data_IF_551044226214
#
_entry.id   IF_551044226214
#
_cell.length_a   1.000
_cell.length_b   1.000
_cell.length_c   1.000
_cell.angle_alpha   90.00
_cell.angle_beta   90.00
_cell.angle_gamma   90.00
#
_symmetry.space_group_name_H-M   'P 1'
#
loop_
_entity.id
_entity.type
_entity.pdbx_description
1 polymer ?
#
# COMPACT_ATOMS: atom_id res chain seq x y z
N UNK A 1 -6.72 23.27 -7.74
CA UNK A 1 -7.91 23.58 -8.68
C UNK A 1 -9.14 22.62 -8.21
N UNK A 2 -9.85 22.59 -7.91
CA UNK A 2 -10.81 21.53 -7.15
C UNK A 2 -11.45 20.41 -8.06
N UNK A 3 -11.52 21.16 -9.56
CA UNK A 3 -12.04 20.02 -10.43
C UNK A 3 -11.13 19.17 -11.23
N UNK A 4 -9.72 19.84 -10.84
CA UNK A 4 -8.05 18.47 -11.34
C UNK A 4 -8.29 17.82 -9.80
N UNK A 5 -8.83 17.84 -8.90
CA UNK A 5 -8.86 16.94 -7.57
C UNK A 5 -9.87 15.82 -7.80
N UNK A 6 -11.01 16.71 -7.80
CA UNK A 6 -11.88 15.51 -8.13
C UNK A 6 -11.99 14.39 -9.17
N UNK A 7 -11.40 15.00 -10.30
CA UNK A 7 -11.14 14.42 -11.69
C UNK A 7 -10.08 13.27 -11.60
N UNK A 8 -8.59 13.82 -10.52
CA UNK A 8 -7.83 12.54 -9.76
C UNK A 8 -8.18 11.80 -8.92
N UNK A 9 -8.91 12.02 -8.34
CA UNK A 9 -9.79 10.94 -7.03
C UNK A 9 -10.95 10.15 -7.89
N UNK A 10 -11.52 10.19 -8.62
CA UNK A 10 -12.28 9.46 -9.44
C UNK A 10 -11.11 8.40 -10.16
N UNK A 11 -10.34 9.33 -10.81
CA UNK A 11 -9.16 8.14 -11.82
C UNK A 11 -8.76 7.16 -10.85
N UNK A 12 -7.94 7.81 -9.56
CA UNK A 12 -7.64 6.83 -8.63
C UNK A 12 -8.56 5.10 -8.48
N UNK A 13 -9.51 6.11 -7.88
CA UNK A 13 -10.38 5.25 -7.34
C UNK A 13 -11.08 3.84 -7.78
N UNK A 14 -11.18 4.46 -9.39
CA UNK A 14 -11.62 3.61 -10.59
C UNK A 14 -10.34 2.72 -11.10
N UNK A 15 -8.77 3.24 -10.54
CA UNK A 15 -8.22 2.59 -10.69
C UNK A 15 -7.49 1.70 -9.79
N UNK A 16 -8.27 2.19 -8.55
CA UNK A 16 -7.82 1.01 -7.46
C UNK A 16 -8.71 0.00 -7.56
N UNK A 17 -9.86 0.25 -7.87
CA UNK A 17 -11.37 -0.95 -7.85
C UNK A 17 -10.77 -2.25 -9.45
N UNK A 18 -10.07 -1.34 -10.55
CA UNK A 18 -9.93 -2.11 -11.19
C UNK A 18 -8.46 -2.94 -10.99
N UNK A 19 -7.41 -2.70 -10.11
CA UNK A 19 -5.89 -3.06 -9.43
C UNK A 19 -6.62 -4.26 -8.85
N UNK A 20 -7.85 -4.52 -8.25
CA UNK A 20 -8.41 -5.57 -7.46
C UNK A 20 -8.30 -6.73 -8.57
N UNK A 21 -9.07 -6.50 -9.50
CA UNK A 21 -8.87 -7.74 -10.73
C UNK A 21 -8.20 -7.48 -11.68
N UNK A 22 -6.99 -6.68 -11.47
CA UNK A 22 -5.79 -6.85 -12.14
C UNK A 22 -4.34 -7.54 -11.64
N UNK A 23 -4.09 -7.68 -10.45
CA UNK A 23 -3.10 -7.74 -9.97
C UNK A 23 -2.93 -9.45 -10.16
N UNK A 24 -1.46 -9.62 -10.30
CA UNK A 24 -1.44 -11.10 -10.63
C UNK A 24 -1.88 -11.87 -9.14
N UNK A 25 -2.67 -13.31 -10.04
CA UNK A 25 -3.14 -13.37 -11.44
C UNK A 25 -4.36 -12.85 -12.08
N UNK A 26 -4.00 -11.91 -13.21
CA UNK A 26 -4.94 -11.01 -13.54
C UNK A 26 -6.11 -11.56 -14.05
N UNK A 27 -7.85 -11.00 -13.73
CA UNK A 27 -8.49 -11.77 -14.14
C UNK A 27 -9.05 -10.74 -15.57
N UNK A 28 -8.81 -9.98 -15.24
CA UNK A 28 -9.03 -7.97 -15.94
C UNK A 28 -7.64 -8.12 -16.84
N UNK A 29 -7.77 -7.75 -18.17
CA UNK A 29 -6.71 -6.93 -18.94
C UNK A 29 -7.08 -5.59 -18.85
N UNK A 30 -6.22 -4.44 -18.62
CA UNK A 30 -6.82 -3.07 -19.59
C UNK A 30 -7.34 -2.92 -20.80
N UNK A 31 -6.50 -3.09 -21.32
CA UNK A 31 -6.45 -3.23 -23.01
C UNK A 31 -6.11 -1.91 -23.24
N UNK A 32 -6.38 -1.47 -24.82
CA UNK A 32 -5.81 -0.40 -25.54
C UNK A 32 -6.43 1.02 -24.89
N UNK A 33 -7.49 0.67 -24.62
CA UNK A 33 -9.04 1.81 -24.34
C UNK A 33 -8.34 2.31 -23.01
N UNK A 34 -8.54 1.46 -21.96
CA UNK A 34 -8.07 1.68 -20.53
C UNK A 34 -6.47 2.28 -20.09
N UNK A 35 -5.86 1.85 -21.43
CA UNK A 35 -3.94 2.76 -20.94
C UNK A 35 -3.84 3.51 -21.82
N UNK A 36 -4.75 3.67 -22.58
CA UNK A 36 -4.53 5.17 -23.55
C UNK A 36 -5.80 6.46 -22.77
N UNK A 37 -6.81 5.85 -22.12
CA UNK A 37 -7.67 6.95 -21.31
C UNK A 37 -7.03 7.08 -20.13
N UNK A 38 -5.63 6.46 -19.55
CA UNK A 38 -5.11 6.78 -18.59
C UNK A 38 -3.84 7.40 -18.66
N UNK A 39 -3.01 7.35 -19.83
CA UNK A 39 -2.06 7.99 -20.29
C UNK A 39 -2.57 9.27 -20.65
N UNK A 40 -3.27 9.43 -21.48
CA UNK A 40 -4.24 11.31 -21.99
C UNK A 40 -5.05 11.85 -20.33
N UNK A 41 -5.34 11.23 -19.77
CA UNK A 41 -5.63 11.61 -18.46
C UNK A 41 -4.74 12.37 -17.31
N UNK A 42 -3.82 11.27 -17.46
CA UNK A 42 -2.56 12.16 -16.13
C UNK A 42 -1.46 12.87 -17.28
N UNK A 43 -1.47 12.79 -18.55
CA UNK A 43 -0.83 14.22 -19.19
C UNK A 43 -1.34 15.18 -19.35
N UNK A 44 -2.99 15.61 -19.06
CA UNK A 44 -3.78 16.28 -19.33
C UNK A 44 -3.89 16.80 -18.00
N UNK A 45 -3.67 16.11 -16.57
CA UNK A 45 -3.96 16.88 -15.60
C UNK A 45 -2.99 17.42 -15.45
N UNK A 46 -1.46 16.71 -15.83
CA UNK A 46 -0.01 17.15 -15.27
C UNK A 46 -0.07 18.71 -16.26
N UNK A 47 -0.52 19.30 -17.67
CA UNK A 47 -0.28 20.01 -18.33
C UNK A 47 -1.23 21.13 -17.31
N UNK A 48 -2.03 21.09 -17.18
CA UNK A 48 -3.46 21.58 -16.29
C UNK A 48 -2.57 22.19 -14.68
N UNK A 49 -2.01 21.70 -14.03
CA UNK A 49 -1.49 21.77 -13.14
C UNK A 49 -0.08 22.95 -12.99
N UNK A 50 0.96 22.35 -13.68
CA UNK A 50 2.23 23.14 -14.28
C UNK A 50 2.05 24.31 -15.06
N UNK A 51 1.02 24.24 -16.43
CA UNK A 51 1.12 25.34 -17.04
C UNK A 51 -0.10 26.26 -16.74
N UNK A 52 -0.42 26.37 -15.56
CA UNK A 52 -1.52 27.25 -14.97
C UNK A 52 -1.11 28.83 -15.01
N UNK A 53 -1.60 29.90 -15.08
CA UNK A 53 -1.00 31.65 -15.00
C UNK A 53 -0.82 31.26 -13.71
N UNK A 54 0.26 32.14 -13.46
CA UNK A 54 1.20 32.42 -12.04
C UNK A 54 1.14 31.30 -11.33
N UNK A 55 1.28 30.15 -12.09
CA UNK A 55 1.41 28.64 -11.00
C UNK A 55 3.18 29.27 -10.61
N UNK A 56 3.44 28.48 -8.95
CA UNK A 56 4.97 28.63 -9.16
C UNK A 56 5.44 27.36 -9.30
N UNK A 57 4.92 25.65 -9.52
CA UNK A 57 5.34 25.01 -10.02
C UNK A 57 5.93 25.38 -11.26
N UNK A 58 7.19 24.31 -11.38
CA UNK A 58 7.84 24.03 -13.00
C UNK A 58 7.02 23.56 -14.17
N UNK A 59 7.60 24.09 -15.00
CA UNK A 59 6.53 23.29 -16.68
C UNK A 59 6.95 22.04 -16.67
N UNK A 60 8.50 21.45 -16.25
CA UNK A 60 9.43 20.48 -16.45
C UNK A 60 8.82 19.81 -15.17
N UNK A 61 8.40 19.78 -14.28
CA UNK A 61 7.89 18.78 -13.28
C UNK A 61 6.60 17.44 -13.84
N UNK A 62 6.33 17.63 -14.80
CA UNK A 62 5.80 15.81 -15.63
C UNK A 62 6.66 15.36 -15.83
N UNK A 63 7.99 15.51 -15.93
CA UNK A 63 8.82 14.62 -16.47
C UNK A 63 9.48 13.61 -15.38
N UNK A 64 9.51 14.22 -14.08
CA UNK A 64 9.33 13.81 -13.17
C UNK A 64 7.98 12.79 -12.61
N UNK A 65 7.40 12.86 -12.57
CA UNK A 65 6.02 12.73 -12.48
C UNK A 65 5.28 11.79 -13.47
N UNK A 66 5.99 11.18 -14.44
CA UNK A 66 5.50 10.58 -15.71
C UNK A 66 7.10 9.92 -16.42
N UNK A 67 7.47 10.27 -15.47
CA UNK A 67 9.65 9.90 -16.05
C UNK A 67 9.73 8.54 -15.87
N UNK A 68 8.93 7.74 -15.61
CA UNK A 68 9.50 6.21 -15.65
C UNK A 68 8.71 5.57 -17.00
N UNK A 69 7.69 6.25 -17.40
CA UNK A 69 6.52 5.74 -18.40
C UNK A 69 7.11 6.39 -19.45
N UNK A 70 7.50 7.69 -19.42
CA UNK A 70 8.40 8.49 -20.90
C UNK A 70 9.79 7.58 -21.20
N UNK A 71 10.90 7.30 -19.92
CA UNK A 71 11.78 7.23 -20.03
C UNK A 71 11.77 5.44 -20.97
N UNK A 72 11.38 4.61 -20.47
CA UNK A 72 10.75 3.30 -20.88
C UNK A 72 10.43 3.38 -22.60
N UNK A 73 9.25 3.92 -23.02
CA UNK A 73 8.92 4.49 -23.93
C UNK A 73 10.21 5.14 -24.76
N UNK A 74 10.72 6.27 -24.54
CA UNK A 74 11.80 6.97 -25.49
C UNK A 74 12.97 5.69 -25.74
N UNK A 75 13.43 5.08 -24.61
CA UNK A 75 14.34 4.46 -25.06
C UNK A 75 14.21 2.99 -25.68
N UNK A 76 12.69 2.56 -25.80
CA UNK A 76 12.35 1.24 -26.71
C UNK A 76 12.47 2.28 -28.14
N UNK A 77 11.84 2.96 -28.47
CA UNK A 77 11.96 3.60 -29.57
C UNK A 77 13.07 4.21 -30.15
N UNK A 78 14.35 4.79 -29.31
CA UNK A 78 15.64 5.02 -29.83
C UNK A 78 16.04 3.65 -30.20
N UNK A 79 16.08 3.15 -28.92
CA UNK A 79 16.82 1.54 -29.65
C UNK A 79 16.21 0.94 -30.85
N UNK A 80 15.01 0.95 -31.17
CA UNK A 80 14.10 0.60 -32.57
C UNK A 80 15.04 0.69 -34.03
N UNK A 81 14.65 2.70 -33.64
CA UNK A 81 15.45 3.23 -34.66
C UNK A 81 16.56 3.57 -34.79
N UNK A 82 17.87 3.19 -34.07
CA UNK A 82 19.28 2.36 -33.87
C UNK A 82 19.52 0.97 -34.78
N UNK A 83 18.55 -0.09 -34.65
CA UNK A 83 18.03 -1.32 -35.05
C UNK A 83 17.63 -1.28 -36.39
N UNK A 84 17.18 0.17 -37.02
CA UNK A 84 16.31 0.13 -38.33
C UNK A 84 15.09 -0.23 -38.11
N UNK A 85 14.43 -0.52 -37.13
CA UNK A 85 12.93 -0.72 -36.98
C UNK A 85 11.86 0.77 -36.51
N UNK A 86 10.76 0.05 -37.60
CA UNK A 86 9.72 1.00 -36.85
C UNK A 86 9.89 1.16 -35.57
N UNK A 87 9.47 2.49 -34.92
CA UNK A 87 9.25 2.96 -33.38
C UNK A 87 8.20 2.18 -32.97
N UNK A 88 7.24 2.00 -33.47
CA UNK A 88 5.71 1.33 -33.27
C UNK A 88 5.48 -0.14 -33.50
N UNK A 89 7.01 -0.67 -33.74
CA UNK A 89 6.53 -1.82 -33.77
C UNK A 89 6.32 -2.58 -32.76
N UNK A 90 5.75 -3.55 -32.48
CA UNK A 90 5.88 -4.54 -30.94
C UNK A 90 7.30 -5.14 -30.96
N UNK A 91 7.44 -5.29 -29.46
CA UNK A 91 8.42 -5.96 -28.97
C UNK A 91 8.28 -6.28 -27.50
N UNK A 92 9.44 -7.00 -26.89
CA UNK A 92 9.47 -7.02 -25.57
C UNK A 92 10.83 -6.80 -25.03
N UNK A 93 11.22 -5.52 -25.51
CA UNK A 93 12.21 -4.48 -25.33
C UNK A 93 12.38 -3.54 -23.84
N UNK A 94 10.90 -3.80 -23.35
CA UNK A 94 10.56 -2.44 -22.14
C UNK A 94 11.25 -3.12 -21.13
N UNK A 95 11.27 -1.81 -19.92
CA UNK A 95 12.01 -2.14 -18.57
C UNK A 95 11.75 -3.89 -17.52
N UNK A 96 9.91 -3.57 -17.63
CA UNK A 96 9.34 -4.82 -17.43
C UNK A 96 9.98 -6.10 -18.03
N UNK A 97 9.84 -6.31 -18.89
CA UNK A 97 10.01 -7.90 -19.37
C UNK A 97 11.56 -7.81 -19.55
N UNK A 98 12.57 -6.72 -19.67
CA UNK A 98 14.31 -7.39 -19.40
C UNK A 98 14.03 -7.52 -17.50
N UNK A 99 13.47 -7.11 -16.60
CA UNK A 99 13.64 -7.74 -15.69
C UNK A 99 12.85 -8.89 -14.89
N UNK A 100 12.05 -9.20 -15.80
CA UNK A 100 11.58 -10.70 -15.82
C UNK A 100 12.61 -11.71 -16.72
N UNK A 101 13.29 -11.14 -17.73
CA UNK A 101 14.31 -12.24 -18.19
C UNK A 101 15.67 -12.79 -17.56
N UNK A 102 15.42 -11.57 -16.44
CA UNK A 102 16.95 -11.36 -15.32
C UNK A 102 16.27 -13.07 -14.37
N UNK A 103 14.95 -13.49 -14.52
CA UNK A 103 14.62 -14.66 -13.35
C UNK A 103 13.52 -13.57 -12.21
N UNK A 104 13.64 -12.51 -12.47
CA UNK A 104 12.53 -11.98 -11.16
C UNK A 104 11.28 -12.48 -11.65
N UNK A 105 10.30 -13.10 -10.73
CA UNK A 105 9.24 -12.95 -10.51
C UNK A 105 8.06 -12.14 -10.99
N UNK A 106 7.01 -11.98 -11.24
CA UNK A 106 6.25 -10.91 -11.75
C UNK A 106 6.03 -10.09 -10.68
N UNK A 107 5.65 -10.36 -9.53
CA UNK A 107 5.54 -9.94 -8.34
C UNK A 107 6.51 -8.89 -7.88
N UNK A 108 7.96 -9.11 -8.29
CA UNK A 108 8.98 -8.61 -7.78
C UNK A 108 9.24 -7.15 -8.64
N UNK A 109 9.07 -7.79 -10.13
CA UNK A 109 9.05 -6.59 -11.09
C UNK A 109 8.28 -5.51 -10.84
N UNK A 110 6.51 -5.85 -10.77
CA UNK A 110 6.18 -4.70 -10.48
C UNK A 110 6.41 -3.79 -9.05
N UNK A 111 6.37 -4.44 -8.00
CA UNK A 111 7.16 -3.87 -6.65
C UNK A 111 8.17 -2.93 -6.68
N UNK A 112 9.18 -3.35 -7.77
CA UNK A 112 10.12 -2.40 -8.12
C UNK A 112 9.94 -1.15 -8.72
N UNK A 113 8.72 -1.61 -9.83
CA UNK A 113 8.25 -0.36 -10.82
C UNK A 113 7.28 0.52 -9.95
N UNK A 114 6.71 0.52 -8.97
CA UNK A 114 5.92 0.77 -7.88
C UNK A 114 6.91 1.50 -6.60
N UNK A 115 8.03 1.14 -6.99
CA UNK A 115 9.22 1.75 -5.93
C UNK A 115 10.03 3.08 -6.35
N UNK A 116 10.23 2.99 -7.77
CA UNK A 116 11.15 4.21 -8.46
C UNK A 116 10.32 5.01 -8.66
N UNK A 117 9.04 4.51 -9.20
CA UNK A 117 7.92 5.32 -9.75
C UNK A 117 7.33 6.15 -8.60
N UNK A 118 7.27 6.02 -7.35
CA UNK A 118 7.03 6.81 -5.82
C UNK A 118 8.03 7.38 -5.67
N UNK A 119 9.07 6.72 -5.79
CA UNK A 119 10.58 7.57 -5.77
C UNK A 119 10.94 8.70 -6.20
N UNK A 120 9.68 8.41 -8.04
CA UNK A 120 10.26 9.83 -8.70
C UNK A 120 9.05 11.15 -8.28
N UNK A 121 8.10 10.53 -7.99
CA UNK A 121 6.58 11.37 -7.22
C UNK A 121 7.23 12.38 -6.30
N UNK A 122 7.94 11.82 -4.96
CA UNK A 122 8.73 12.22 -4.05
C UNK A 122 9.79 13.21 -4.31
N UNK A 123 10.56 12.96 -5.27
CA UNK A 123 11.49 13.67 -5.55
C UNK A 123 10.76 14.80 -6.33
N UNK A 124 9.77 14.80 -7.13
CA UNK A 124 8.55 16.01 -7.42
C UNK A 124 8.30 16.63 -6.88
N UNK A 125 7.54 16.10 -5.72
CA UNK A 125 6.73 16.89 -4.63
C UNK A 125 7.87 17.66 -4.24
N UNK A 126 8.92 17.31 -3.92
CA UNK A 126 10.15 18.03 -3.24
C UNK A 126 10.81 19.32 -3.90
N UNK A 127 10.97 19.08 -5.10
CA UNK A 127 11.53 19.78 -6.24
C UNK A 127 10.48 20.87 -6.91
N UNK A 128 9.19 20.83 -6.56
CA UNK A 128 8.15 21.32 -7.18
C UNK A 128 8.42 22.61 -7.12
N UNK A 129 9.01 22.99 -6.41
CA UNK A 129 9.49 24.86 -6.41
C UNK A 129 10.77 25.00 -7.32
N UNK A 130 11.62 24.20 -7.83
CA UNK A 130 13.25 24.20 -7.85
C UNK A 130 13.09 24.68 -9.10
N UNK A 131 14.19 25.53 -9.88
CA UNK A 131 15.06 26.11 -10.86
C UNK A 131 14.80 24.45 -12.19
N UNK A 132 14.14 25.41 -12.94
CA UNK A 132 13.81 23.86 -14.36
C UNK A 132 14.78 23.65 -14.38
N UNK A 133 16.28 23.79 -14.57
CA UNK A 133 17.68 23.54 -15.16
C UNK A 133 18.04 22.44 -14.12
N UNK A 134 17.33 22.33 -12.91
CA UNK A 134 17.67 21.32 -11.38
C UNK A 134 16.43 20.49 -11.71
N UNK A 135 15.61 20.29 -12.04
CA UNK A 135 14.53 19.35 -12.23
C UNK A 135 15.11 18.82 -13.68
N UNK A 136 15.11 19.40 -14.90
CA UNK A 136 15.81 18.69 -15.74
C UNK A 136 17.45 18.06 -15.63
N UNK A 137 18.07 18.57 -14.72
CA UNK A 137 19.51 17.47 -14.52
C UNK A 137 18.80 16.64 -14.00
N UNK A 138 18.63 16.39 -12.76
CA UNK A 138 17.74 15.11 -11.78
C UNK A 138 17.49 13.97 -12.62
N UNK A 139 16.43 14.67 -13.54
CA UNK A 139 15.48 13.70 -14.90
C UNK A 139 16.70 13.12 -15.68
N UNK A 140 17.74 13.71 -16.17
CA UNK A 140 18.70 13.42 -16.54
C UNK A 140 19.47 12.32 -15.94
N UNK A 141 20.12 12.75 -14.36
CA UNK A 141 20.68 11.61 -14.11
C UNK A 141 19.93 10.22 -13.65
N UNK A 142 18.49 10.18 -13.21
CA UNK A 142 18.09 9.11 -13.19
C UNK A 142 17.77 8.64 -14.68
N UNK A 143 17.92 9.03 -15.27
CA UNK A 143 17.61 8.49 -17.31
C UNK A 143 18.66 7.38 -17.31
N UNK A 144 20.20 8.36 -17.34
CA UNK A 144 21.45 7.92 -17.12
C UNK A 144 21.50 6.48 -16.35
N UNK A 145 21.45 6.51 -14.81
CA UNK A 145 21.37 5.50 -13.87
C UNK A 145 20.17 4.09 -14.43
N UNK A 146 19.32 4.37 -14.93
CA UNK A 146 18.29 3.64 -15.54
C UNK A 146 18.67 3.14 -16.49
N UNK A 147 19.52 3.85 -17.81
CA UNK A 147 20.06 2.99 -18.77
C UNK A 147 21.62 2.18 -18.71
N UNK A 148 22.13 2.58 -17.61
CA UNK A 148 23.69 2.03 -17.39
C UNK A 148 22.97 0.51 -16.47
N UNK A 149 22.42 0.81 -15.78
CA UNK A 149 21.52 -0.14 -15.07
C UNK A 149 21.54 -1.24 -16.20
N UNK A 150 20.46 -1.10 -16.50
CA UNK A 150 19.72 -1.73 -18.26
C UNK A 150 20.73 -2.54 -18.48
N UNK A 151 22.08 -1.37 -19.09
CA UNK A 151 23.01 -2.14 -20.35
C UNK A 151 23.62 -3.04 -19.25
N UNK A 152 24.20 -2.97 -18.16
CA UNK A 152 24.64 -3.54 -16.81
C UNK A 152 24.32 -5.46 -16.71
N UNK A 153 22.54 -4.94 -16.17
CA UNK A 153 22.11 -5.82 -16.02
C UNK A 153 22.35 -7.49 -17.58
N UNK A 154 22.46 -6.59 -19.08
CA UNK A 154 22.19 -7.72 -20.06
C UNK A 154 23.75 -8.24 -19.91
N UNK A 155 24.72 -7.85 -19.20
CA UNK A 155 26.00 -8.20 -18.79
C UNK A 155 26.15 -9.40 -17.79
N UNK A 156 25.28 -9.01 -16.88
CA UNK A 156 25.27 -10.08 -15.77
C UNK A 156 24.15 -11.02 -16.16
N UNK A 157 23.77 -11.09 -16.65
CA UNK A 157 22.66 -11.95 -17.29
C UNK A 157 23.30 -13.36 -18.19
N UNK A 158 24.99 -12.84 -18.48
CA UNK A 158 25.21 -13.93 -19.66
C UNK A 158 26.18 -14.56 -18.41
N UNK A 159 25.77 -13.94 -17.49
CA UNK A 159 26.76 -15.09 -16.33
C UNK A 159 25.87 -16.18 -15.61
N UNK A 160 24.27 -15.67 -14.75
CA UNK A 160 23.68 -16.12 -14.05
C UNK A 160 23.12 -17.75 -14.71
N UNK A 161 22.72 -17.60 -16.33
CA UNK A 161 22.67 -19.27 -16.87
C UNK A 161 23.93 -20.17 -16.46
N UNK A 162 24.99 -19.91 -15.72
CA UNK A 162 26.00 -20.38 -15.61
C UNK A 162 26.44 -20.61 -14.33
N UNK A 163 25.58 -20.23 -13.23
CA UNK A 163 25.79 -20.19 -12.01
C UNK A 163 25.30 -21.38 -11.47
N UNK A 164 25.79 -23.25 -10.85
CA UNK A 164 25.04 -23.94 -10.05
C UNK A 164 24.38 -23.23 -9.27
N UNK A 165 23.19 -23.74 -8.35
CA UNK A 165 22.62 -23.60 -7.17
C UNK A 165 23.96 -24.11 -6.30
N UNK A 166 24.12 -22.95 -5.83
CA UNK A 166 25.08 -23.33 -4.64
C UNK A 166 24.25 -22.95 -3.52
N UNK A 167 24.33 -24.33 -2.64
CA UNK A 167 23.40 -23.93 -1.34
C UNK A 167 24.17 -23.27 -0.39
N UNK A 168 23.69 -21.99 -0.18
CA UNK A 168 23.74 -21.06 1.13
C UNK A 168 23.18 -22.04 2.18
N UNK A 169 24.54 -21.74 3.94
CA UNK A 169 23.89 -22.15 4.86
C UNK A 169 22.56 -21.63 5.43
N UNK A 170 22.50 -20.39 5.00
CA UNK A 170 21.34 -19.68 5.27
C UNK A 170 20.30 -19.82 4.61
N UNK A 171 19.79 -20.93 3.66
CA UNK A 171 18.93 -21.31 2.92
C UNK A 171 18.45 -22.29 3.89
N UNK A 172 19.23 -23.41 4.21
CA UNK A 172 19.13 -24.66 4.82
C UNK A 172 19.11 -24.25 6.49
N UNK A 173 19.29 -22.36 7.03
CA UNK A 173 18.55 -22.76 7.85
C UNK A 173 17.60 -21.71 8.20
N UNK A 174 16.75 -21.01 6.89
CA UNK A 174 15.83 -20.85 6.95
C UNK A 174 14.92 -21.52 6.61
N UNK A 175 14.77 -22.91 6.00
CA UNK A 175 14.48 -24.22 5.67
C UNK A 175 14.40 -24.77 6.45
N UNK A 176 14.89 -25.02 7.43
CA UNK A 176 15.19 -25.44 9.48
C UNK A 176 13.90 -24.95 10.05
N UNK A 177 13.89 -23.48 9.89
CA UNK A 177 12.91 -22.63 10.26
C UNK A 177 11.94 -22.85 10.16
N UNK A 178 11.66 -22.94 8.63
CA UNK A 178 10.03 -23.30 7.98
C UNK A 178 9.87 -24.44 8.34
N UNK A 179 10.13 -25.53 8.41
CA UNK A 179 9.58 -27.11 9.17
C UNK A 179 9.46 -26.93 10.39
N UNK A 180 10.09 -25.92 11.60
CA UNK A 180 9.51 -26.30 12.59
C UNK A 180 7.92 -25.55 13.12
N UNK A 181 7.53 -24.64 11.99
CA UNK A 181 6.27 -24.19 12.40
C UNK A 181 5.93 -23.28 12.90
N UNK A 182 7.13 -22.65 14.23
CA UNK A 182 7.26 -21.69 15.46
C UNK A 182 7.18 -20.40 14.10
N UNK A 183 7.51 -19.83 13.19
CA UNK A 183 7.79 -18.75 12.52
C UNK A 183 6.25 -18.50 12.01
N UNK A 184 5.39 -19.19 11.94
CA UNK A 184 3.67 -19.33 11.63
C UNK A 184 2.97 -18.76 13.22
N UNK A 185 3.06 -19.70 14.22
CA UNK A 185 2.07 -20.23 15.00
C UNK A 185 2.54 -19.30 16.24
N UNK A 186 3.71 -18.83 16.61
CA UNK A 186 4.05 -17.72 17.65
C UNK A 186 3.42 -16.22 17.29
N UNK A 187 4.09 -15.77 15.84
CA UNK A 187 3.62 -14.53 15.84
C UNK A 187 1.77 -13.98 15.50
N UNK A 188 1.48 -15.59 15.16
CA UNK A 188 -0.23 -15.38 14.98
C UNK A 188 -1.04 -15.72 16.63
N UNK A 189 -0.22 -16.36 17.55
CA UNK A 189 -0.88 -16.52 18.62
C UNK A 189 -0.61 -15.11 19.36
N UNK A 190 0.55 -14.33 19.34
CA UNK A 190 0.70 -13.21 19.57
C UNK A 190 -0.58 -12.27 19.42
N UNK A 191 -0.50 -11.85 17.45
CA UNK A 191 -1.44 -11.29 17.43
C UNK A 191 -2.71 -11.41 17.62
N UNK A 192 -3.29 -12.41 17.76
CA UNK A 192 -4.82 -13.28 18.74
C UNK A 192 -5.23 -12.70 19.76
N UNK A 193 -3.88 -12.24 20.83
CA UNK A 193 -4.29 -11.33 21.92
C UNK A 193 -4.09 -10.16 21.65
N UNK A 194 -2.62 -9.73 20.98
CA UNK A 194 -2.57 -8.42 20.95
C UNK A 194 -3.36 -7.47 20.29
N UNK A 195 -3.76 -7.38 19.03
CA UNK A 195 -4.72 -7.09 18.15
C UNK A 195 -6.35 -6.70 19.13
N UNK A 196 -7.39 -7.46 19.34
CA UNK A 196 -7.74 -7.48 20.28
C UNK A 196 -7.88 -6.53 21.90
N UNK A 197 -6.90 -6.99 22.13
CA UNK A 197 -6.68 -6.04 23.62
C UNK A 197 -6.31 -4.59 23.04
N UNK A 198 -5.24 -3.96 22.32
CA UNK A 198 -5.33 -3.00 21.44
C UNK A 198 -6.38 -2.33 21.26
N UNK A 199 -7.24 -2.76 20.60
CA UNK A 199 -8.76 -1.93 20.51
C UNK A 199 -9.74 -2.27 21.49
N UNK A 200 -9.63 -2.54 22.74
CA UNK A 200 -10.36 -2.29 23.28
C UNK A 200 -9.83 -1.26 24.84
N UNK A 201 -8.64 -1.24 24.56
CA UNK A 201 -7.76 -0.69 25.65
C UNK A 201 -7.13 0.46 24.78
N UNK A 202 -7.54 0.71 23.98
CA UNK A 202 -7.88 2.17 22.98
C UNK A 202 -8.66 2.73 22.94
N UNK A 203 -9.81 1.62 22.62
CA UNK A 203 -11.39 2.47 23.32
C UNK A 203 -11.90 3.55 24.81
N UNK A 204 -10.92 2.55 25.45
CA UNK A 204 -10.71 3.17 26.90
C UNK A 204 -10.08 4.26 27.62
N UNK A 205 -9.11 4.68 26.92
CA UNK A 205 -7.77 5.32 26.77
C UNK A 205 -8.36 6.44 26.05
N UNK A 206 -8.79 6.37 24.81
CA UNK A 206 -9.40 7.68 24.33
C UNK A 206 -9.86 8.48 24.60
N UNK A 207 -10.16 9.76 24.03
CA UNK A 207 -10.45 10.93 24.48
C UNK A 207 -12.38 11.35 24.57
N UNK A 208 -12.69 11.91 24.04
CA UNK A 208 -14.29 12.34 23.72
C UNK A 208 -14.72 11.89 22.53
N UNK A 209 -15.69 11.03 22.96
CA UNK A 209 -16.40 10.62 21.14
C UNK A 209 -17.45 11.13 20.99
N UNK A 210 -17.33 11.89 20.09
CA UNK A 210 -18.76 12.22 19.43
C UNK A 210 -19.52 11.53 19.09
N UNK A 211 -20.93 12.07 19.18
CA UNK A 211 -22.29 11.04 19.17
C UNK A 211 -22.58 10.33 17.60
N UNK A 212 -21.99 11.13 16.91
CA UNK A 212 -22.07 10.48 15.46
C UNK A 212 -21.14 9.18 15.66
N UNK A 213 -20.19 9.27 16.10
CA UNK A 213 -19.64 8.07 16.11
C UNK A 213 -19.40 6.96 17.13
N UNK A 214 -20.31 7.57 18.01
CA UNK A 214 -21.24 6.29 19.03
C UNK A 214 -22.23 5.75 18.42
N UNK A 215 -23.08 6.51 17.56
CA UNK A 215 -23.97 6.46 16.84
C UNK A 215 -23.87 5.34 16.00
N UNK A 216 -22.86 5.21 15.30
CA UNK A 216 -21.98 4.32 14.16
C UNK A 216 -21.48 3.31 15.06
N UNK A 217 -21.03 3.75 15.55
CA UNK A 217 -20.20 2.12 16.69
C UNK A 217 -21.72 1.16 17.43
N UNK A 218 -22.85 1.67 17.86
CA UNK A 218 -23.71 1.35 18.01
C UNK A 218 -24.60 0.35 17.03
N UNK A 219 -24.80 1.15 15.89
CA UNK A 219 -25.18 0.19 14.45
C UNK A 219 -24.43 -0.55 13.96
N UNK A 220 -22.85 -0.72 13.93
CA UNK A 220 -21.77 -1.28 13.80
C UNK A 220 -21.98 -2.54 15.03
N UNK A 221 -21.81 -2.31 16.06
CA UNK A 221 -22.27 -3.93 17.23
C UNK A 221 -23.17 -4.38 16.67
N UNK A 222 -24.26 -3.94 16.49
CA UNK A 222 -25.59 -4.48 16.26
C UNK A 222 -25.31 -5.46 14.83
N UNK A 223 -24.65 -5.11 13.98
CA UNK A 223 -24.62 -5.84 12.91
C UNK A 223 -23.67 -6.26 13.04
N UNK A 224 -22.33 -6.59 14.00
CA UNK A 224 -21.54 -7.76 14.16
C UNK A 224 -22.32 -8.75 14.94
N UNK A 225 -23.40 -8.73 15.72
CA UNK A 225 -24.34 -9.60 16.43
C UNK A 225 -25.35 -10.60 15.61
N UNK A 226 -25.27 -9.77 14.83
CA UNK A 226 -26.56 -10.15 13.84
C UNK A 226 -25.63 -11.25 12.96
N UNK A 227 -24.21 -10.39 12.28
CA UNK A 227 -23.62 -11.55 11.49
C UNK A 227 -23.03 -12.94 12.11
N UNK A 228 -23.04 -12.74 13.55
CA UNK A 228 -22.57 -13.95 14.28
C UNK A 228 -23.48 -15.13 14.41
N UNK A 229 -25.01 -14.24 14.09
CA UNK A 229 -25.93 -15.63 14.37
C UNK A 229 -26.83 -15.91 13.25
N UNK A 230 -26.69 -15.25 11.75
CA UNK A 230 -26.82 -15.83 10.89
C UNK A 230 -25.80 -16.63 10.36
N UNK A 231 -26.18 -17.97 10.13
CA UNK A 231 -25.45 -19.41 9.82
C UNK A 231 -24.98 -19.38 7.83
N UNK A 232 -25.94 -18.51 7.29
CA UNK A 232 -25.76 -18.52 5.78
C UNK A 232 -24.21 -17.32 5.38
N UNK A 233 -23.83 -17.80 4.37
CA UNK A 233 -23.19 -16.55 3.97
C UNK A 233 -23.99 -16.05 2.73
N UNK A 234 -23.65 -14.84 2.94
CA UNK A 234 -22.74 -13.79 2.62
C UNK A 234 -22.73 -12.73 3.47
N UNK A 235 -22.42 -12.94 5.29
CA UNK A 235 -22.06 -12.00 6.35
C UNK A 235 -20.87 -11.79 6.17
N UNK A 236 -19.30 -12.21 5.56
CA UNK A 236 -18.02 -12.07 5.67
C UNK A 236 -18.15 -10.76 5.48
N UNK A 237 -18.34 -10.15 4.36
CA UNK A 237 -18.26 -8.65 4.04
C UNK A 237 -18.72 -8.13 5.31
N UNK A 238 -20.01 -7.80 5.44
CA UNK A 238 -20.42 -7.55 6.45
C UNK A 238 -20.08 -7.37 8.04
N UNK A 239 -19.46 -8.54 7.86
CA UNK A 239 -17.96 -8.59 9.65
C UNK A 239 -17.12 -7.36 8.78
N UNK A 240 -16.25 -8.02 8.25
CA UNK A 240 -15.06 -7.45 7.70
C UNK A 240 -15.03 -5.90 7.56
N UNK A 241 -16.23 -5.50 7.24
CA UNK A 241 -16.42 -4.14 6.78
C UNK A 241 -16.92 -3.46 8.57
N UNK A 242 -17.71 -4.33 9.84
CA UNK A 242 -17.80 -3.93 10.69
C UNK A 242 -16.44 -3.84 11.57
N UNK A 243 -15.64 -5.00 11.07
CA UNK A 243 -13.89 -5.26 11.87
C UNK A 243 -12.97 -4.02 11.57
N UNK A 244 -13.36 -3.31 10.24
CA UNK A 244 -12.32 -2.43 9.76
C UNK A 244 -12.43 -1.18 9.96
N UNK A 245 -14.32 -0.75 10.47
CA UNK A 245 -14.75 0.52 11.27
C UNK A 245 -14.31 0.22 12.45
N UNK A 246 -14.42 -0.84 13.39
CA UNK A 246 -13.82 -0.44 14.41
C UNK A 246 -12.41 0.00 14.81
N UNK A 247 -11.38 -0.91 13.84
CA UNK A 247 -10.51 -0.22 13.75
C UNK A 247 -9.45 0.91 13.48
N UNK A 248 -10.64 1.08 12.35
CA UNK A 248 -10.53 2.81 12.07
C UNK A 248 -11.01 3.81 13.03
N UNK A 249 -12.19 3.76 13.73
CA UNK A 249 -12.52 4.32 14.94
C UNK A 249 -11.41 4.60 15.86
N UNK A 250 -11.45 3.37 16.30
CA UNK A 250 -10.13 3.05 17.34
C UNK A 250 -8.79 4.49 16.91
N UNK A 251 -8.15 4.04 16.26
CA UNK A 251 -7.20 5.12 15.03
C UNK A 251 -7.49 6.54 15.10
N UNK A 252 -8.57 6.77 14.82
CA UNK A 252 -8.89 7.79 14.53
C UNK A 252 -9.65 8.69 16.15
N UNK A 253 -9.85 7.58 16.76
CA UNK A 253 -10.22 8.19 18.45
C UNK A 253 -8.69 8.39 19.45
N UNK A 254 -7.71 7.58 19.35
CA UNK A 254 -6.81 7.77 19.60
C UNK A 254 -5.42 9.26 19.17
N UNK A 255 -6.11 9.21 17.89
CA UNK A 255 -4.68 10.77 17.08
C UNK A 255 -5.60 11.98 17.54
N UNK A 256 -6.78 11.91 17.58
CA UNK A 256 -8.21 13.33 17.53
C UNK A 256 -7.97 13.11 19.14
N UNK A 257 -7.35 12.93 19.79
CA UNK A 257 -7.15 13.05 21.68
C UNK A 257 -5.98 13.22 22.04
N UNK A 258 -5.26 13.97 21.76
CA UNK A 258 -3.64 13.90 22.44
C UNK A 258 -3.04 13.87 23.77
N UNK A 259 -4.46 14.21 24.62
CA UNK A 259 -4.56 14.25 26.04
C UNK A 259 -3.73 12.98 26.95
N UNK A 260 -4.28 11.86 27.05
CA UNK A 260 -3.54 10.90 27.54
C UNK A 260 -2.66 9.93 26.73
N UNK A 261 -3.14 10.71 25.53
CA UNK A 261 -2.00 9.38 24.58
C UNK A 261 -0.58 9.90 24.84
N UNK A 262 -0.56 11.11 24.59
CA UNK A 262 1.02 11.87 24.29
C UNK A 262 1.98 11.45 25.70
N UNK A 263 1.43 10.58 26.57
CA UNK A 263 2.66 9.84 27.43
C UNK A 263 2.81 8.78 27.17
N UNK A 264 2.17 7.98 25.90
CA UNK A 264 2.61 7.14 25.66
C UNK A 264 2.75 6.49 24.30
N UNK A 265 2.83 7.84 23.58
CA UNK A 265 2.79 8.15 21.75
C UNK A 265 4.47 6.93 21.36
N UNK A 266 4.97 6.99 22.31
CA UNK A 266 6.21 6.06 21.70
C UNK A 266 6.21 4.67 22.36
N UNK A 267 5.45 4.65 22.89
CA UNK A 267 5.04 3.05 23.24
C UNK A 267 3.99 2.48 22.01
N UNK A 268 3.00 3.18 21.62
CA UNK A 268 2.20 3.24 20.68
C UNK A 268 3.21 3.15 19.19
N UNK A 269 3.87 3.76 19.24
CA UNK A 269 4.69 3.34 17.75
C UNK A 269 5.64 2.56 18.08
N UNK A 270 6.23 2.20 19.03
CA UNK A 270 6.95 0.65 19.40
C UNK A 270 5.79 -0.42 19.29
N UNK A 271 4.81 -0.34 19.78
CA UNK A 271 3.97 -1.60 19.85
C UNK A 271 2.94 -1.47 17.79
N UNK A 272 3.08 -1.07 17.39
CA UNK A 272 2.79 -0.95 15.62
C UNK A 272 3.73 -1.17 15.42
N UNK A 273 4.85 -0.93 15.19
CA UNK A 273 6.61 -1.50 15.10
C UNK A 273 6.28 -3.37 15.45
N UNK A 274 6.37 -3.53 16.22
CA UNK A 274 6.26 -4.82 17.03
C UNK A 274 4.88 -5.66 16.20
N UNK A 275 3.93 -5.51 15.60
CA UNK A 275 2.94 -5.79 14.87
C UNK A 275 3.40 -5.87 13.14
N UNK A 276 4.16 -4.94 12.94
CA UNK A 276 4.37 -4.81 11.35
C UNK A 276 5.39 -5.83 11.36
N UNK A 277 6.41 -6.06 11.69
CA UNK A 277 7.25 -7.46 12.21
C UNK A 277 6.67 -8.70 12.30
N UNK A 278 5.73 -8.67 12.87
CA UNK A 278 4.78 -10.11 13.70
C UNK A 278 4.24 -10.36 11.95
N UNK A 279 3.55 -9.61 11.27
CA UNK A 279 2.75 -9.99 10.04
C UNK A 279 3.90 -9.70 8.85
N UNK A 280 5.19 -9.23 9.15
CA UNK A 280 6.02 -9.73 8.39
C UNK A 280 6.67 -11.45 8.35
N UNK A 281 6.75 -11.26 9.74
CA UNK A 281 7.88 -12.82 9.87
C UNK A 281 6.67 -13.90 9.09
N UNK A 282 5.38 -13.60 9.82
CA UNK A 282 4.23 -14.93 9.42
C UNK A 282 3.96 -15.06 7.99
N UNK A 283 3.69 -13.62 7.49
CA UNK A 283 3.63 -13.85 5.86
C UNK A 283 4.88 -14.14 5.21
N UNK A 284 6.13 -13.87 5.47
CA UNK A 284 7.37 -14.71 4.80
C UNK A 284 7.30 -16.26 5.03
N UNK A 285 6.88 -17.14 6.04
CA UNK A 285 6.57 -18.44 6.34
C UNK A 285 5.36 -19.29 6.26
N UNK A 286 4.09 -18.45 6.24
CA UNK A 286 2.94 -18.95 5.73
C UNK A 286 3.15 -19.59 4.55
N UNK A 287 3.79 -19.46 3.54
CA UNK A 287 3.77 -20.53 2.07
C UNK A 287 2.92 -20.76 1.31
N UNK A 288 1.71 -20.56 1.55
CA UNK A 288 0.51 -20.60 0.79
C UNK A 288 -0.70 -20.16 1.09
N UNK A 289 -1.21 -18.99 2.01
CA UNK A 289 -2.16 -18.65 2.23
C UNK A 289 -2.76 -17.06 1.97
N UNK A 290 -1.10 -16.39 2.69
CA UNK A 290 -1.55 -15.18 2.32
C UNK A 290 -0.13 -14.47 1.12
N UNK A 291 -0.54 -15.38 -0.18
CA UNK A 291 0.59 -14.12 -1.18
C UNK A 291 0.19 -12.70 -0.95
N UNK A 292 1.35 -11.72 -0.25
CA UNK A 292 1.54 -10.55 -0.57
C UNK A 292 1.45 -10.10 -2.25
N UNK A 293 0.06 -9.61 -2.41
CA UNK A 293 -0.55 -9.06 -3.57
C UNK A 293 0.49 -7.61 -3.59
N UNK A 294 0.70 -7.33 -5.16
CA UNK A 294 1.47 -5.82 -5.37
C UNK A 294 0.74 -4.86 -5.01
N UNK A 295 -0.89 -5.32 -4.50
CA UNK A 295 -1.72 -3.76 -4.21
C UNK A 295 -1.37 -4.10 -2.48
N UNK A 296 -0.71 -4.98 -1.56
CA UNK A 296 -0.62 -4.97 -0.58
C UNK A 296 0.55 -3.73 -0.50
N UNK A 297 1.57 -4.17 -1.50
CA UNK A 297 3.04 -3.25 -1.03
C UNK A 297 2.21 -1.87 -1.43
N UNK A 298 1.70 -1.98 -2.70
CA UNK A 298 0.90 -0.35 -3.13
C UNK A 298 0.46 0.43 -2.14
N UNK A 299 -0.34 -0.45 -1.31
CA UNK A 299 -0.89 -0.18 0.19
C UNK A 299 -0.33 0.27 0.84
N UNK A 300 0.75 -0.22 1.66
CA UNK A 300 2.08 0.55 2.53
C UNK A 300 2.94 1.50 1.74
N UNK A 301 2.86 1.39 0.52
CA UNK A 301 3.70 2.64 -0.22
C UNK A 301 2.75 3.94 0.01
N UNK A 302 1.94 3.57 -0.56
CA UNK A 302 0.38 5.15 -0.38
C UNK A 302 0.41 5.47 1.11
N UNK A 303 0.73 4.81 2.65
CA UNK A 303 0.76 4.79 3.47
C UNK A 303 1.50 5.40 4.22
N UNK A 304 3.15 5.37 4.02
CA UNK A 304 4.15 5.86 4.63
C UNK A 304 3.80 6.95 4.05
N UNK A 305 3.70 7.34 3.05
CA UNK A 305 3.64 9.02 2.10
C UNK A 305 2.49 9.76 2.53
N UNK A 306 1.35 9.16 2.29
CA UNK A 306 -0.11 10.20 2.91
C UNK A 306 0.44 11.27 3.63
N UNK A 307 0.75 10.39 5.41
CA UNK A 307 0.96 11.91 6.01
C UNK A 307 2.13 12.36 5.71
N UNK A 308 2.93 12.41 5.04
CA UNK A 308 3.73 13.76 4.61
C UNK A 308 3.11 14.56 3.37
N UNK A 309 1.93 14.40 3.30
CA UNK A 309 1.59 15.73 2.00
C UNK A 309 0.10 16.18 3.02
N UNK A 310 0.32 16.00 4.22
CA UNK A 310 -1.04 16.90 4.74
C UNK A 310 -0.33 17.89 5.28
N UNK A 311 -0.93 19.21 4.90
CA UNK A 311 -0.67 19.82 5.39
C UNK A 311 -1.55 20.60 6.26
N UNK A 312 -0.91 21.33 7.49
CA UNK A 312 -1.58 22.04 8.74
C UNK A 312 -2.69 21.25 9.21
N UNK A 313 -3.20 20.47 9.74
CA UNK A 313 -4.25 19.77 10.88
C UNK A 313 -4.06 19.47 11.94
N UNK A 314 -4.52 19.69 12.98
CA UNK A 314 -4.38 19.50 14.57
C UNK A 314 -4.41 17.68 14.67
N UNK A 315 -4.65 17.07 13.51
CA UNK A 315 -4.74 15.64 13.55
C UNK A 315 -4.20 15.08 12.16
N UNK A 316 -2.75 14.02 12.38
CA UNK A 316 -2.37 13.72 11.69
C UNK A 316 -2.83 12.41 10.43
N UNK A 317 -3.68 12.95 9.50
CA UNK A 317 -4.87 11.92 9.15
C UNK A 317 -3.59 10.82 8.24
N UNK A 318 -2.31 11.02 8.10
CA UNK A 318 -1.85 10.27 7.88
C UNK A 318 -1.14 8.91 8.81
N UNK A 319 -1.16 9.55 10.21
CA UNK A 319 -0.90 8.05 11.42
C UNK A 319 -2.05 7.43 11.22
N UNK A 320 -3.03 8.48 11.38
CA UNK A 320 -4.32 7.47 11.23
C UNK A 320 -4.39 6.54 10.19
N UNK A 321 -4.09 6.93 9.04
CA UNK A 321 -4.04 5.76 7.43
C UNK A 321 -3.47 4.53 8.08
N UNK A 322 -1.66 5.02 8.62
CA UNK A 322 -0.86 3.78 8.66
C UNK A 322 -1.41 2.57 9.67
N UNK A 323 -1.77 3.22 10.68
CA UNK A 323 -2.13 2.73 12.29
C UNK A 323 -3.28 1.63 11.76
N UNK A 324 -4.43 2.31 10.93
CA UNK A 324 -5.96 1.82 10.47
C UNK A 324 -5.41 0.34 9.47
N UNK A 325 -4.53 0.48 8.78
CA UNK A 325 -4.51 -0.70 7.59
C UNK A 325 -3.42 -1.53 8.69
N UNK A 326 -2.46 -0.77 9.08
CA UNK A 326 -1.60 -2.24 10.20
C UNK A 326 -2.78 -2.92 10.82
N UNK A 327 -3.90 -2.32 11.45
CA UNK A 327 -4.55 -3.53 12.13
C UNK A 327 -5.55 -3.84 11.07
N UNK A 328 -5.62 -3.64 9.52
CA UNK A 328 -7.02 -4.25 8.92
C UNK A 328 -6.31 -5.50 8.12
N UNK A 329 -4.72 -5.62 7.80
CA UNK A 329 -3.99 -6.64 7.47
C UNK A 329 -3.94 -7.36 8.81
N UNK A 330 -3.85 -7.25 10.09
CA UNK A 330 -3.75 -7.93 10.90
C UNK A 330 -5.47 -8.76 11.08
N UNK A 331 -5.89 -8.14 11.22
CA UNK A 331 -7.50 -8.24 11.50
C UNK A 331 -7.85 -9.45 9.98
N UNK A 332 -7.61 -8.79 9.36
CA UNK A 332 -7.53 -10.13 7.20
C UNK A 332 -6.81 -11.28 8.05
N UNK A 333 -5.37 -10.98 8.57
CA UNK A 333 -4.83 -12.08 8.75
C UNK A 333 -5.45 -13.09 9.94
N UNK A 334 -5.93 -12.41 10.83
CA UNK A 334 -6.87 -13.35 11.70
C UNK A 334 -8.33 -13.42 11.81
N UNK A 335 -8.57 -13.42 10.71
CA UNK A 335 -10.01 -13.92 10.43
C UNK A 335 -10.04 -15.11 9.01
N UNK A 336 -8.40 -14.95 8.24
CA UNK A 336 -8.37 -16.06 7.34
C UNK A 336 -8.07 -17.33 8.15
N UNK A 337 -7.39 -17.46 9.90
CA UNK A 337 -7.25 -18.63 10.66
C UNK A 337 -8.59 -18.79 11.56
N UNK A 338 -9.15 -17.63 12.11
CA UNK A 338 -10.73 -18.28 12.87
C UNK A 338 -11.83 -18.66 12.24
N UNK A 339 -11.63 -20.26 12.38
CA UNK A 339 -12.65 -20.68 12.44
C UNK A 339 -13.77 -20.77 13.17
N UNK A 340 -13.79 -20.39 14.55
CA UNK A 340 -14.95 -20.58 15.82
C UNK A 340 -15.78 -19.32 15.38
N UNK A 341 -17.08 -18.96 15.59
CA UNK A 341 -18.01 -18.21 15.84
C UNK A 341 -17.69 -17.43 16.92
N UNK A 342 -16.91 -17.64 17.66
CA UNK A 342 -16.77 -16.59 18.79
C UNK A 342 -14.95 -16.79 19.41
N UNK A 343 -13.81 -16.23 18.85
CA UNK A 343 -12.62 -15.85 18.92
C UNK A 343 -12.48 -14.49 20.19
N UNK A 344 -11.38 -14.88 20.18
CA UNK A 344 -11.39 -13.51 21.07
C UNK A 344 -11.39 -12.00 20.28
N UNK A 345 -10.89 -12.42 18.56
CA UNK A 345 -10.70 -11.06 17.83
C UNK A 345 -12.99 -10.29 18.08
N UNK A 346 -13.22 -11.43 17.39
CA UNK A 346 -15.05 -10.73 17.58
C UNK A 346 -15.02 -10.47 18.99
N UNK A 347 -15.01 -11.25 19.90
CA UNK A 347 -15.03 -10.54 21.12
C UNK A 347 -14.52 -9.00 21.49
N UNK A 348 -13.34 -9.03 21.31
CA UNK A 348 -12.64 -7.74 21.66
C UNK A 348 -13.12 -6.81 20.69
N UNK A 349 -13.43 -7.02 19.15
CA UNK A 349 -14.34 -5.74 18.85
C UNK A 349 -15.80 -5.88 19.19
N UNK A 350 -16.43 -6.62 19.73
CA UNK A 350 -17.69 -6.19 20.06
C UNK A 350 -17.89 -5.40 21.60
N UNK A 351 -17.00 -5.79 22.77
CA UNK A 351 -16.44 -5.22 23.61
C UNK A 351 -16.01 -3.63 23.25
N UNK A 352 -15.04 -3.69 22.44
CA UNK A 352 -14.68 -2.00 21.72
C UNK A 352 -15.55 -0.96 20.94
N UNK A 353 -16.81 -1.65 20.61
CA UNK A 353 -18.00 -1.37 19.81
C UNK A 353 -18.90 -0.99 20.72
N UNK A 354 -19.31 -1.25 21.68
CA UNK A 354 -19.94 -1.26 23.13
C UNK A 354 -19.39 -0.44 23.80
N UNK A 355 -18.04 -0.39 23.99
CA UNK A 355 -17.46 0.91 24.74
C UNK A 355 -17.39 2.27 24.07
N UNK A 356 -17.01 2.21 22.39
CA UNK A 356 -17.55 3.52 22.15
C UNK A 356 -18.45 3.84 21.83
N UNK A 357 -19.53 2.96 21.80
CA UNK A 357 -20.82 3.41 21.95
C UNK A 357 -21.78 4.07 23.03
N UNK A 358 -21.35 3.09 23.79
CA UNK A 358 -22.01 3.93 25.50
C UNK A 358 -21.21 5.35 25.83
N UNK A 359 -19.77 5.44 25.42
CA UNK A 359 -18.92 6.92 25.12
C UNK A 359 -19.76 7.76 24.79
N UNK A 360 -19.64 7.43 23.42
CA UNK A 360 -20.54 8.57 22.50
C UNK A 360 -22.29 8.51 22.84
N UNK A 361 -22.73 7.96 23.39
CA UNK A 361 -24.13 8.37 24.03
C UNK A 361 -24.44 8.94 25.00
N UNK A 362 -23.28 8.84 26.46
CA UNK A 362 -23.61 9.15 27.55
C UNK A 362 -22.66 10.55 27.64
N UNK A 363 -21.79 11.49 26.89
CA UNK A 363 -20.90 12.53 26.55
C UNK A 363 -21.08 12.90 25.13
#
# INVERSE_FOLDING_TARGET
DEVVVQISLAIVGATLGFLRFNTHPARVFMGDTGSQFLGFSAGTLAIIVTQKSNTALSPILPLLVLGLPILDTLWVMITRIRDGYSPFAPDRRHIHHRLLDLGLSQYEVVTIVYAVQLGLILIAYQVRYAMDGGIALLYILFSISVVVLMNGMKKYQYHFHRIPQMERPLIKFIEYLRHTGLMVRVPMNILKVLIPLFLVVGSLVSGRVDRDVGMLALLMSITLLVALKLKRIPFYILEKVTLFTSAASVAYLLESSPGLVSCCERYLYLLFGVIVILLAVWVRFSGSHFRLNTMDFLVVIIMVFLPRITVNDDVSWGTIAIESVILFYAIEMLMLEGKRRWDLLRIGMFMTLSIISIRGLLF
#
